data_IF_559942172411
#
_entry.id   IF_559942172411
#
_cell.length_a   1.000
_cell.length_b   1.000
_cell.length_c   1.000
_cell.angle_alpha   90.00
_cell.angle_beta   90.00
_cell.angle_gamma   90.00
#
_symmetry.space_group_name_H-M   'P 1'
#
loop_
_entity.id
_entity.type
_entity.pdbx_description
1 polymer ?
#
# COMPACT_ATOMS: atom_id res chain seq x y z
N UNK A 1 -28.89 -15.75 18.53
CA UNK A 1 -27.89 -15.31 19.03
C UNK A 1 -26.90 -15.29 18.07
N UNK A 2 -26.95 -14.53 17.11
CA UNK A 2 -25.55 -14.80 15.88
C UNK A 2 -25.20 -13.19 15.81
N UNK A 3 -23.94 -12.70 16.48
CA UNK A 3 -23.10 -11.75 16.35
C UNK A 3 -23.12 -10.85 14.74
N UNK A 4 -23.78 -9.75 14.72
CA UNK A 4 -23.07 -8.73 14.01
C UNK A 4 -22.32 -9.07 12.71
N UNK A 5 -23.16 -8.97 11.47
CA UNK A 5 -22.53 -8.02 10.77
C UNK A 5 -22.38 -7.47 10.10
N UNK A 6 -21.81 -6.17 11.27
CA UNK A 6 -22.09 -4.66 10.45
C UNK A 6 -21.08 -4.65 9.98
N UNK A 7 -21.17 -4.43 8.53
CA UNK A 7 -20.13 -3.66 7.31
C UNK A 7 -20.36 -2.45 8.17
N UNK A 8 -19.64 -1.72 8.79
CA UNK A 8 -19.46 -0.13 9.00
C UNK A 8 -18.38 0.10 8.35
N UNK A 9 -19.40 1.10 7.50
CA UNK A 9 -18.71 1.81 6.42
C UNK A 9 -17.51 3.28 7.40
N UNK A 10 -17.08 2.88 8.74
CA UNK A 10 -16.06 3.17 9.12
C UNK A 10 -14.83 3.01 8.36
N UNK A 11 -14.02 3.51 7.06
CA UNK A 11 -13.34 3.66 6.64
C UNK A 11 -11.57 2.96 7.76
N UNK A 12 -11.36 1.57 8.26
CA UNK A 12 -10.76 1.27 9.25
C UNK A 12 -8.98 1.74 8.69
N UNK A 13 -8.23 2.19 9.49
CA UNK A 13 -6.93 2.83 9.26
C UNK A 13 -6.31 1.42 8.34
N UNK A 14 -5.97 2.17 7.19
CA UNK A 14 -5.08 1.10 6.25
C UNK A 14 -3.43 1.16 6.38
N UNK A 15 -2.92 0.40 6.31
CA UNK A 15 -1.55 0.21 5.59
C UNK A 15 -1.24 -0.43 4.43
N UNK A 16 0.50 0.13 3.52
CA UNK A 16 0.30 -0.20 2.49
C UNK A 16 1.82 -0.75 2.21
N UNK A 17 2.24 -1.90 2.28
CA UNK A 17 3.25 -2.63 2.02
C UNK A 17 3.87 -3.00 0.41
N UNK A 18 5.12 -3.19 0.28
CA UNK A 18 5.57 -3.71 -0.63
C UNK A 18 6.55 -5.38 -0.76
N UNK A 19 6.09 -6.06 -1.43
CA UNK A 19 6.81 -7.38 -1.23
C UNK A 19 8.18 -7.12 -2.09
N UNK A 20 9.23 -7.24 -1.56
CA UNK A 20 10.45 -7.06 -2.54
C UNK A 20 10.87 -8.24 -2.97
N UNK A 21 10.42 -9.81 -2.93
CA UNK A 21 10.52 -10.81 -3.54
C UNK A 21 9.50 -10.75 -5.22
N UNK A 22 8.60 -9.85 -4.63
CA UNK A 22 7.53 -10.25 -6.35
C UNK A 22 7.79 -9.05 -6.94
N UNK A 23 8.75 -7.85 -6.30
CA UNK A 23 8.27 -6.59 -7.06
C UNK A 23 8.84 -6.90 -8.29
N UNK A 24 8.57 -6.65 -9.61
CA UNK A 24 9.26 -6.43 -11.27
C UNK A 24 10.00 -5.08 -11.37
N UNK A 25 9.93 -4.39 -10.68
CA UNK A 25 10.56 -3.25 -11.37
C UNK A 25 8.95 -2.04 -12.02
N UNK A 26 8.45 -2.62 -12.13
CA UNK A 26 7.24 -2.01 -13.68
C UNK A 26 7.44 -0.61 -13.44
N UNK A 27 6.94 -0.06 -11.59
CA UNK A 27 7.06 1.80 -11.34
C UNK A 27 5.36 2.12 -11.77
N UNK A 28 5.03 1.24 -12.21
CA UNK A 28 3.28 1.62 -12.07
C UNK A 28 2.83 2.70 -10.46
N UNK A 29 2.99 1.51 -9.68
CA UNK A 29 3.07 2.32 -8.33
C UNK A 29 3.07 3.73 -8.10
N UNK A 30 4.35 3.83 -8.59
CA UNK A 30 5.24 5.39 -8.60
C UNK A 30 4.25 6.16 -9.32
N UNK A 31 3.51 5.75 -10.51
CA UNK A 31 2.79 6.75 -11.57
C UNK A 31 1.58 6.58 -10.55
N UNK A 32 0.68 5.74 -10.43
CA UNK A 32 -0.54 6.17 -9.86
C UNK A 32 -0.59 6.60 -8.38
N UNK A 33 0.19 6.44 -7.53
CA UNK A 33 0.58 7.08 -6.43
C UNK A 33 1.79 7.47 -5.84
N UNK A 34 2.12 8.36 -6.74
CA UNK A 34 4.08 8.95 -5.97
C UNK A 34 4.07 9.17 -4.66
N UNK A 35 3.02 9.61 -4.48
CA UNK A 35 2.53 10.55 -2.59
C UNK A 35 3.18 8.69 -1.53
N UNK A 36 2.92 8.02 -1.82
CA UNK A 36 3.04 6.45 -1.26
C UNK A 36 3.88 5.68 -1.38
N UNK A 37 4.32 5.73 -2.94
CA UNK A 37 5.06 5.04 -3.59
C UNK A 37 6.61 5.67 -4.52
N UNK A 38 7.36 4.87 -4.00
CA UNK A 38 9.11 5.37 -4.78
C UNK A 38 9.52 4.47 -5.65
N UNK A 39 10.47 4.51 -6.63
CA UNK A 39 11.30 3.59 -7.14
C UNK A 39 12.46 3.82 -7.03
N UNK A 40 13.15 2.89 -6.25
CA UNK A 40 14.40 3.20 -5.85
C UNK A 40 15.82 3.26 -7.01
N UNK A 41 16.94 3.45 -7.18
CA UNK A 41 17.67 3.24 -8.05
C UNK A 41 18.10 1.34 -7.84
N UNK A 42 17.87 0.61 -7.34
CA UNK A 42 17.97 -0.95 -7.22
C UNK A 42 16.74 -1.34 -8.04
N UNK A 43 16.03 -0.66 -8.66
CA UNK A 43 15.04 -0.68 -9.76
C UNK A 43 13.31 -1.62 -8.79
N UNK A 44 14.00 -1.47 -7.34
CA UNK A 44 12.23 -1.95 -6.89
C UNK A 44 11.76 -1.10 -6.12
N UNK A 45 10.14 -0.86 -5.66
CA UNK A 45 9.66 0.13 -5.23
C UNK A 45 9.74 0.21 -3.87
N UNK A 46 9.33 1.18 -3.64
CA UNK A 46 9.18 1.54 -1.39
C UNK A 46 7.96 2.09 -1.70
N UNK A 47 7.74 2.12 0.00
CA UNK A 47 6.62 3.01 0.50
C UNK A 47 7.60 4.09 1.21
N UNK A 48 6.44 5.22 0.90
CA UNK A 48 6.42 6.16 1.61
C UNK A 48 6.03 6.89 2.68
N UNK A 49 6.03 7.21 3.45
CA UNK A 49 4.86 7.50 4.51
C UNK A 49 4.58 9.18 4.41
N UNK A 50 3.26 9.43 4.67
CA UNK A 50 2.61 10.13 4.19
C UNK A 50 3.45 11.35 4.39
N UNK A 51 4.14 12.74 3.73
CA UNK A 51 5.07 13.90 3.97
C UNK A 51 3.63 15.15 3.91
N UNK A 52 3.98 15.92 5.12
CA UNK A 52 3.74 17.37 4.67
C UNK A 52 3.98 18.14 3.69
N UNK A 53 2.89 19.47 2.86
CA UNK A 53 3.32 19.85 1.31
C UNK A 53 4.66 20.29 1.46
N UNK A 54 5.48 19.86 0.84
CA UNK A 54 7.19 20.41 0.72
C UNK A 54 8.01 20.16 1.64
N UNK A 55 7.70 18.94 2.52
CA UNK A 55 8.39 18.20 3.03
C UNK A 55 8.83 16.55 2.56
N UNK A 56 10.14 16.47 1.92
CA UNK A 56 10.64 15.12 2.03
C UNK A 56 10.90 14.43 3.06
N UNK A 57 10.32 12.70 2.90
CA UNK A 57 10.32 11.98 3.50
C UNK A 57 11.31 10.76 2.99
N UNK A 58 12.00 10.04 4.15
CA UNK A 58 12.87 9.01 3.57
C UNK A 58 12.22 7.78 3.16
N UNK A 59 12.22 7.16 2.14
CA UNK A 59 11.65 6.05 1.76
C UNK A 59 12.12 4.97 2.64
N UNK A 60 10.88 3.87 2.96
CA UNK A 60 11.03 2.57 4.02
C UNK A 60 11.28 1.70 2.94
N UNK A 61 12.73 1.46 3.04
CA UNK A 61 13.69 0.41 2.61
C UNK A 61 13.65 -0.78 3.40
N UNK A 62 13.03 -0.62 4.21
CA UNK A 62 13.78 -2.05 5.20
C UNK A 62 12.52 -3.27 4.54
N UNK A 63 12.67 -4.26 4.52
CA UNK A 63 11.84 -5.65 4.41
C UNK A 63 10.70 -5.48 5.17
N UNK A 64 9.50 -5.47 4.78
CA UNK A 64 8.19 -5.44 4.99
C UNK A 64 7.77 -4.23 5.99
N UNK A 65 8.56 -3.32 5.72
CA UNK A 65 7.97 -1.75 6.16
C UNK A 65 6.70 -1.24 5.42
N UNK A 66 6.05 -0.34 6.69
CA UNK A 66 4.60 -0.22 6.08
C UNK A 66 4.79 1.10 6.49
N UNK A 67 3.78 2.13 5.14
CA UNK A 67 3.10 2.95 5.23
C UNK A 67 1.57 2.87 5.69
N UNK A 68 1.26 4.06 6.53
CA UNK A 68 -0.21 4.14 6.69
C UNK A 68 -0.64 4.86 5.19
N UNK A 69 -2.14 4.48 4.29
CA UNK A 69 -2.51 5.05 3.11
C UNK A 69 -3.71 6.14 3.86
N UNK A 70 -3.44 7.24 3.11
CA UNK A 70 -4.47 8.00 3.55
C UNK A 70 -5.56 8.16 2.56
N UNK A 71 -6.96 8.09 3.33
CA UNK A 71 -8.00 8.11 2.46
C UNK A 71 -8.35 8.86 1.16
N UNK A 72 -7.58 9.90 0.90
CA UNK A 72 -7.77 10.38 -0.70
C UNK A 72 -6.99 9.74 -1.55
N UNK A 73 -6.11 8.84 -1.11
CA UNK A 73 -5.16 8.16 -2.03
C UNK A 73 -5.32 6.76 -2.11
N UNK A 74 -6.42 6.33 -1.43
CA UNK A 74 -6.93 4.76 -1.33
C UNK A 74 -7.42 4.63 -2.41
N UNK A 75 -7.85 5.08 -3.28
CA UNK A 75 -8.01 4.71 -4.25
C UNK A 75 -6.96 4.30 -5.18
N UNK A 76 -5.88 5.05 -5.54
CA UNK A 76 -5.12 5.07 -6.21
C UNK A 76 -4.14 3.94 -5.45
N UNK A 77 -3.79 3.51 -4.31
CA UNK A 77 -3.09 2.94 -3.57
C UNK A 77 -3.70 1.07 -4.11
N UNK A 78 -5.40 1.11 -4.30
CA UNK A 78 -5.67 -0.25 -4.79
C UNK A 78 -5.77 -0.64 -6.51
N UNK A 79 -5.44 0.93 -6.88
CA UNK A 79 -5.64 0.65 -8.66
C UNK A 79 -4.12 0.29 -8.57
N UNK A 80 -3.11 1.02 -8.20
CA UNK A 80 -2.34 0.29 -8.12
C UNK A 80 -2.10 -1.10 -7.80
N UNK A 81 -2.41 -1.77 -6.60
CA UNK A 81 -2.47 -3.33 -6.10
C UNK A 81 -2.94 -3.98 -7.17
N UNK A 82 -4.00 -3.28 -8.17
CA UNK A 82 -4.85 -4.20 -9.08
C UNK A 82 -4.15 -4.24 -10.76
N UNK A 83 -3.47 -2.98 -10.97
CA UNK A 83 -2.56 -2.99 -12.17
C UNK A 83 -1.06 -3.46 -11.61
N UNK A 84 -0.45 -4.07 -10.90
CA UNK A 84 0.61 -4.57 -10.33
C UNK A 84 0.88 -5.63 -11.17
N UNK A 85 1.80 -5.72 -12.45
CA UNK A 85 2.32 -7.52 -13.15
C UNK A 85 2.80 -8.03 -11.93
N UNK A 86 3.59 -7.70 -11.27
CA UNK A 86 3.86 -8.53 -10.15
C UNK A 86 3.19 -8.83 -8.42
N UNK A 87 2.11 -7.86 -8.95
CA UNK A 87 1.41 -8.31 -7.33
C UNK A 87 1.69 -7.83 -6.40
N UNK A 88 2.59 -7.33 -6.13
CA UNK A 88 4.04 -6.86 -5.13
C UNK A 88 3.44 -6.09 -4.27
N UNK A 89 1.94 -5.48 -4.34
CA UNK A 89 1.60 -4.40 -3.36
C UNK A 89 0.39 -5.12 -2.22
N UNK A 90 0.16 -5.32 -1.13
CA UNK A 90 -0.03 -5.36 -0.39
C UNK A 90 -0.79 -4.26 0.62
N UNK A 91 -1.71 -4.70 1.13
CA UNK A 91 -2.91 -3.18 1.73
C UNK A 91 -3.02 -4.42 2.88
N UNK A 92 -3.41 -3.90 4.00
CA UNK A 92 -3.70 -4.32 5.26
C UNK A 92 -4.34 -3.07 6.06
N UNK A 93 -5.61 -3.72 7.05
CA UNK A 93 -6.11 -3.29 8.15
C UNK A 93 -5.28 -3.08 9.27
N UNK A 94 -4.75 -2.51 9.52
CA UNK A 94 -4.15 -2.06 11.27
C UNK A 94 -4.66 -2.65 12.27
N UNK A 95 -6.01 -2.62 12.27
CA UNK A 95 -6.99 -3.33 13.32
C UNK A 95 -6.48 -4.59 13.78
N UNK A 96 -6.37 -5.08 12.89
CA UNK A 96 -6.71 -6.81 12.80
C UNK A 96 -5.15 -7.40 12.06
N UNK A 97 -4.93 -6.52 11.06
CA UNK A 97 -3.58 -7.28 10.01
C UNK A 97 -4.56 -8.02 9.02
N UNK A 98 -5.51 -7.82 8.40
CA UNK A 98 -6.24 -8.46 7.68
C UNK A 98 -5.90 -8.15 6.35
N UNK A 99 -5.62 -8.57 5.39
CA UNK A 99 -5.47 -8.41 4.23
C UNK A 99 -6.50 -7.50 3.46
N UNK A 100 -6.50 -6.67 3.07
CA UNK A 100 -8.10 -6.11 2.28
C UNK A 100 -7.70 -6.36 1.16
N UNK A 101 -6.30 -5.97 0.44
CA UNK A 101 -6.15 -5.78 -1.46
C UNK A 101 -4.50 -6.05 -1.48
N UNK A 102 -4.26 -7.16 -1.81
CA UNK A 102 -3.14 -7.71 -2.68
C UNK A 102 -3.24 -9.38 -2.88
N UNK A 103 -2.29 -10.06 -3.91
CA UNK A 103 -2.65 -11.54 -4.30
C UNK A 103 -3.27 -12.09 -3.84
N UNK A 104 -3.38 -12.82 -2.71
CA UNK A 104 -3.99 -13.53 -1.78
C UNK A 104 -5.21 -13.19 -1.38
N UNK A 105 -5.79 -11.88 -2.24
CA UNK A 105 -6.92 -11.89 -1.83
C UNK A 105 -8.21 -11.75 -2.89
N UNK A 106 -7.59 -12.30 -4.39
CA UNK A 106 -8.21 -12.64 -5.11
C UNK A 106 -9.53 -14.05 -5.39
#
# INVERSE_FOLDING_TARGET
MTAQQEADGTTDPLEVWIDQDLCTGDGICAQYAPEVFELDIDGLAYVKPPAPPGEEVDLLTEPGATAPVPLPLLSDVVASARECPGECIHVRRVADGAEVYGPDTA
#
